data_IF_211755159511
#
_entry.id   IF_211755159511
#
_cell.length_a   1.000
_cell.length_b   1.000
_cell.length_c   1.000
_cell.angle_alpha   90.00
_cell.angle_beta   90.00
_cell.angle_gamma   90.00
#
_symmetry.space_group_name_H-M   'P 1'
#
loop_
_entity.id
_entity.type
_entity.pdbx_description
1 polymer ?
#
# COMPACT_ATOMS: atom_id res chain seq x y z
N UNK A 1 -20.75 -1.69 -24.46
CA UNK A 1 -20.09 -0.13 -24.51
C UNK A 1 -18.64 0.13 -23.73
N UNK A 2 -17.91 0.38 -24.76
CA UNK A 2 -16.02 0.42 -23.79
C UNK A 2 -16.16 2.30 -22.61
N UNK A 3 -16.02 1.46 -21.67
CA UNK A 3 -15.33 2.62 -20.74
C UNK A 3 -14.41 2.60 -21.32
N UNK A 4 -13.70 4.04 -21.42
CA UNK A 4 -12.43 4.19 -21.68
C UNK A 4 -11.86 4.16 -20.33
N UNK A 5 -10.81 3.23 -20.34
CA UNK A 5 -10.00 3.36 -19.21
C UNK A 5 -9.17 4.69 -19.28
N UNK A 6 -9.73 5.16 -18.52
CA UNK A 6 -8.58 6.48 -17.40
C UNK A 6 -7.74 5.66 -17.41
N UNK A 7 -6.39 5.82 -17.45
CA UNK A 7 -5.15 5.27 -16.77
C UNK A 7 -5.41 6.60 -15.29
N UNK A 8 -5.63 5.93 -14.58
CA UNK A 8 -5.64 6.79 -13.25
C UNK A 8 -4.17 6.54 -12.82
N UNK A 9 -3.33 7.49 -12.83
CA UNK A 9 -1.72 7.59 -12.17
C UNK A 9 -1.65 7.82 -11.13
N UNK A 10 -2.24 8.06 -10.12
CA UNK A 10 -2.27 8.54 -8.60
C UNK A 10 -4.37 8.64 -8.07
N UNK A 11 -4.35 8.31 -6.69
CA UNK A 11 -5.24 8.27 -5.92
C UNK A 11 -5.19 9.37 -4.37
N UNK A 12 -6.35 9.40 -4.05
CA UNK A 12 -5.78 9.60 -2.50
C UNK A 12 -5.78 8.76 -1.91
N UNK A 13 -5.16 9.54 -0.45
CA UNK A 13 -5.32 8.53 0.44
C UNK A 13 -6.51 8.44 1.21
N UNK A 14 -7.14 9.04 1.39
CA UNK A 14 -9.32 9.01 1.52
C UNK A 14 -10.09 8.01 0.68
N UNK A 15 -9.43 8.07 -0.37
CA UNK A 15 -9.96 7.27 -1.50
C UNK A 15 -9.70 5.38 -1.16
N UNK A 16 -8.52 5.30 -0.95
CA UNK A 16 -8.11 4.15 -0.56
C UNK A 16 -8.23 3.49 0.74
N UNK A 17 -7.79 4.74 2.02
CA UNK A 17 -8.24 4.00 3.03
C UNK A 17 -9.92 4.82 3.83
N UNK A 18 -10.77 4.38 3.95
CA UNK A 18 -11.69 4.21 4.63
C UNK A 18 -12.22 4.38 5.54
N UNK A 19 -11.29 3.21 6.61
CA UNK A 19 -11.04 3.72 8.10
C UNK A 19 -9.91 3.23 8.43
N UNK A 20 -9.29 3.46 9.30
CA UNK A 20 -8.01 2.81 10.20
C UNK A 20 -8.51 2.36 11.71
N UNK A 21 -9.57 2.08 11.86
CA UNK A 21 -9.98 1.08 13.24
C UNK A 21 -11.38 1.05 12.97
N UNK A 22 -11.69 -0.19 12.69
CA UNK A 22 -10.91 -1.61 12.09
C UNK A 22 -10.39 -0.83 10.68
N UNK A 23 -9.62 -1.44 10.14
CA UNK A 23 -8.76 -0.46 8.98
C UNK A 23 -9.42 -1.25 8.07
N UNK A 24 -10.39 -0.75 6.50
CA UNK A 24 -10.72 -0.93 5.96
C UNK A 24 -10.40 0.04 4.74
N UNK A 25 -10.23 -0.64 3.49
CA UNK A 25 -9.77 -0.70 2.45
C UNK A 25 -10.60 -0.68 1.28
N UNK A 26 -10.64 0.23 -0.07
CA UNK A 26 -11.64 0.50 -0.99
C UNK A 26 -10.87 -0.56 -2.09
N UNK A 27 -11.98 -1.75 -2.14
CA UNK A 27 -11.28 -2.93 -3.13
C UNK A 27 -11.40 -2.68 -4.23
N UNK A 28 -11.87 -1.80 -4.83
CA UNK A 28 -11.90 -1.39 -6.35
C UNK A 28 -10.11 -1.10 -6.80
N UNK A 29 -9.92 0.11 -5.46
CA UNK A 29 -8.75 0.16 -5.78
C UNK A 29 -7.41 -0.77 -5.04
N UNK A 30 -7.29 -1.62 -4.12
CA UNK A 30 -6.87 -2.68 -4.27
C UNK A 30 -7.30 -3.44 -5.34
N UNK A 31 -7.81 -3.48 -6.65
CA UNK A 31 -7.39 -4.38 -7.37
C UNK A 31 -7.35 -3.88 -8.94
N UNK A 32 -6.78 -2.54 -8.57
CA UNK A 32 -6.21 -1.43 -9.84
C UNK A 32 -4.90 -2.06 -9.18
N UNK A 33 -4.48 -1.63 -7.90
CA UNK A 33 -2.99 -1.75 -7.32
C UNK A 33 -2.22 -3.38 -7.45
N UNK A 34 -3.36 -4.41 -7.48
CA UNK A 34 -3.05 -5.64 -7.87
C UNK A 34 -2.40 -5.86 -9.20
N UNK A 35 -3.30 -5.40 -9.90
CA UNK A 35 -2.95 -5.36 -11.39
C UNK A 35 -1.88 -4.84 -12.11
N UNK A 36 -1.33 -3.22 -11.41
CA UNK A 36 -0.23 -2.51 -11.76
C UNK A 36 0.54 -3.35 -11.50
N UNK A 37 0.62 -4.02 -10.10
CA UNK A 37 1.88 -4.87 -9.95
C UNK A 37 1.97 -6.22 -10.16
N UNK A 38 1.10 -7.00 -10.57
CA UNK A 38 0.87 -8.07 -11.08
C UNK A 38 1.14 -8.88 -9.45
N UNK A 39 0.90 -8.69 -8.26
CA UNK A 39 0.67 -9.63 -7.36
C UNK A 39 -0.66 -9.44 -6.80
N UNK A 40 -0.58 -10.74 -5.88
CA UNK A 40 -2.22 -11.07 -5.39
C UNK A 40 -2.39 -10.05 -3.83
N UNK A 41 -3.46 -9.36 -3.66
CA UNK A 41 -3.94 -9.31 -2.29
C UNK A 41 -4.30 -9.95 -1.65
N UNK A 42 -4.10 -10.53 -0.26
CA UNK A 42 -4.70 -11.61 0.40
C UNK A 42 -5.08 -10.52 1.93
N UNK A 43 -6.32 -10.64 2.27
CA UNK A 43 -7.03 -9.84 3.49
C UNK A 43 -6.87 -11.17 4.16
N UNK A 44 -6.57 -10.07 5.89
CA UNK A 44 -6.11 -10.93 6.75
C UNK A 44 -7.09 -11.30 7.18
N UNK A 45 -8.48 -10.90 7.44
CA UNK A 45 -9.70 -11.84 7.54
C UNK A 45 -10.40 -12.95 7.11
N UNK A 46 -9.45 -13.29 5.87
CA UNK A 46 -9.94 -14.90 5.03
C UNK A 46 -9.08 -15.79 5.88
N UNK A 47 -9.46 -17.21 6.49
CA UNK A 47 -8.70 -17.70 7.38
C UNK A 47 -7.62 -18.36 6.37
N UNK A 48 -6.34 -18.87 6.90
CA UNK A 48 -5.08 -18.65 6.53
C UNK A 48 -5.32 -19.44 5.31
N UNK A 49 -5.64 -19.40 3.83
CA UNK A 49 -4.91 -20.34 2.61
C UNK A 49 -3.29 -19.99 2.70
N UNK A 50 -3.05 -20.80 3.33
CA UNK A 50 -1.07 -21.12 3.38
C UNK A 50 -0.48 -20.41 2.06
N UNK A 51 -0.29 -19.70 2.60
CA UNK A 51 1.03 -18.45 1.48
C UNK A 51 1.76 -17.55 2.69
N UNK A 52 2.48 -18.35 3.90
CA UNK A 52 3.23 -17.90 4.50
C UNK A 52 4.44 -16.72 3.84
N UNK A 53 4.35 -17.01 2.44
CA UNK A 53 5.72 -16.67 1.73
C UNK A 53 6.34 -15.39 1.81
N UNK A 54 5.93 -14.35 2.36
CA UNK A 54 5.96 -13.19 2.59
C UNK A 54 6.40 -12.84 4.02
N UNK A 55 6.23 -13.92 4.58
CA UNK A 55 6.88 -13.81 6.33
C UNK A 55 8.15 -14.46 6.46
N UNK A 56 8.80 -15.14 5.65
CA UNK A 56 10.28 -15.51 5.25
C UNK A 56 11.06 -14.34 5.40
N UNK A 57 11.94 -13.73 6.09
CA UNK A 57 12.46 -12.84 6.08
C UNK A 57 13.77 -12.46 5.41
N UNK A 58 14.27 -13.71 4.65
CA UNK A 58 15.56 -14.26 3.94
C UNK A 58 14.54 -14.02 2.74
N UNK A 59 13.16 -14.21 2.18
CA UNK A 59 12.65 -13.78 0.93
C UNK A 59 13.22 -12.85 0.56
N UNK A 60 13.91 -12.72 -0.57
CA UNK A 60 13.98 -11.65 -1.67
C UNK A 60 12.63 -10.63 -2.05
N UNK A 61 12.80 -9.58 -1.92
CA UNK A 61 11.43 -8.64 -2.56
C UNK A 61 11.31 -9.14 -4.30
N UNK A 62 11.89 -9.80 -4.73
CA UNK A 62 11.61 -9.93 -6.24
C UNK A 62 10.68 -11.53 -6.40
N UNK A 63 10.87 -12.31 -5.26
CA UNK A 63 10.11 -13.22 -5.18
C UNK A 63 8.97 -13.45 -4.66
N UNK A 64 8.45 -12.31 -3.70
CA UNK A 64 6.75 -12.17 -3.09
C UNK A 64 5.91 -11.42 -4.37
N UNK A 65 5.23 -12.48 -3.83
CA UNK A 65 3.90 -12.86 -5.21
C UNK A 65 2.59 -12.29 -4.85
N UNK A 66 2.38 -11.98 -3.25
CA UNK A 66 0.99 -11.20 -2.50
C UNK A 66 1.43 -10.28 -1.75
N UNK A 67 0.66 -9.21 -1.73
CA UNK A 67 0.46 -8.40 -0.59
C UNK A 67 -0.55 -8.26 0.28
N UNK A 68 -1.14 -7.45 1.75
CA UNK A 68 -1.90 -7.46 2.76
C UNK A 68 -2.08 -5.70 3.38
N UNK A 69 -3.41 -5.71 3.82
CA UNK A 69 -3.47 -4.44 4.14
C UNK A 69 -2.22 -3.10 4.88
N UNK A 70 -1.76 -4.16 5.46
CA UNK A 70 -0.26 -3.25 6.34
C UNK A 70 0.30 -2.87 5.86
N UNK A 71 0.97 -4.08 4.46
CA UNK A 71 1.84 -3.30 3.43
C UNK A 71 1.37 -2.20 2.48
N UNK A 72 0.11 -2.34 2.51
CA UNK A 72 -0.48 -0.85 1.45
C UNK A 72 -0.26 0.31 2.56
N UNK A 73 -0.75 0.14 3.99
CA UNK A 73 -0.88 1.12 5.11
C UNK A 73 0.83 1.75 4.83
N UNK A 74 2.03 0.46 5.20
CA UNK A 74 3.56 0.70 4.92
C UNK A 74 4.18 1.61 3.43
N UNK A 75 3.35 0.90 2.42
CA UNK A 75 3.64 2.39 1.05
C UNK A 75 3.14 3.60 1.08
N UNK A 76 2.02 3.57 1.75
CA UNK A 76 1.48 5.32 1.87
C UNK A 76 1.91 5.62 3.05
N UNK A 77 2.69 5.41 3.69
CA UNK A 77 3.07 6.24 5.00
C UNK A 77 4.87 6.61 3.86
N UNK A 78 5.59 5.14 3.31
CA UNK A 78 6.70 5.65 2.19
C UNK A 78 6.18 6.70 1.33
N UNK A 79 5.20 6.67 0.87
CA UNK A 79 5.00 8.04 0.39
C UNK A 79 4.62 9.34 0.34
N UNK A 80 4.57 9.42 1.45
CA UNK A 80 4.03 10.31 2.13
C UNK A 80 5.14 11.49 2.85
N UNK A 81 6.38 10.20 3.04
CA UNK A 81 7.40 11.09 3.67
C UNK A 81 8.57 11.66 3.00
N UNK A 82 8.16 10.74 1.39
CA UNK A 82 9.25 11.39 0.28
C UNK A 82 8.59 12.51 -0.19
N UNK A 83 7.27 12.86 0.59
CA UNK A 83 6.77 13.93 -0.26
C UNK A 83 6.89 15.26 1.10
N UNK A 84 7.06 15.04 1.97
CA UNK A 84 7.18 15.54 3.10
C UNK A 84 8.74 16.05 3.96
N UNK A 85 9.14 17.40 3.83
CA UNK A 85 9.61 18.03 4.43
C UNK A 85 9.21 18.46 6.23
N UNK A 86 8.15 17.54 6.40
CA UNK A 86 7.37 18.06 7.55
C UNK A 86 7.48 17.46 8.94
N UNK A 87 8.39 18.34 10.14
CA UNK A 87 9.07 18.07 11.71
C UNK A 87 7.61 17.78 12.12
N UNK A 88 6.52 17.65 12.15
CA UNK A 88 5.06 17.22 12.69
C UNK A 88 4.71 15.48 12.34
N UNK A 89 4.31 15.17 12.70
CA UNK A 89 4.08 13.58 13.08
C UNK A 89 2.94 13.62 11.61
N UNK A 90 3.43 12.59 10.90
CA UNK A 90 2.03 12.55 9.78
C UNK A 90 0.65 12.00 10.22
N UNK A 91 -0.52 12.55 9.26
CA UNK A 91 -1.57 12.20 10.02
C UNK A 91 -2.29 11.63 8.28
N UNK A 92 -2.25 10.33 8.44
CA UNK A 92 -2.92 9.54 7.04
C UNK A 92 -4.18 9.98 6.58
N UNK A 93 -4.89 10.51 7.65
CA UNK A 93 -6.27 10.90 7.04
C UNK A 93 -6.75 12.68 7.05
N UNK A 94 -5.28 13.31 6.94
CA UNK A 94 -5.53 15.09 6.67
C UNK A 94 -5.77 15.05 4.94
N UNK A 95 -6.73 15.43 4.54
CA UNK A 95 -7.37 15.95 3.06
C UNK A 95 -6.45 16.70 2.41
N UNK A 96 -5.65 17.18 2.89
CA UNK A 96 -4.32 18.07 2.19
C UNK A 96 -3.65 17.15 1.59
N UNK A 97 -3.20 16.09 2.15
CA UNK A 97 -2.20 15.03 1.27
C UNK A 97 -1.87 15.24 0.28
N UNK A 98 -0.75 15.54 -0.43
CA UNK A 98 -0.70 15.29 -2.31
C UNK A 98 -1.24 13.90 -2.95
N UNK A 99 -2.06 13.68 -3.64
CA UNK A 99 -2.47 12.31 -4.67
C UNK A 99 -1.14 11.34 -4.61
N UNK A 100 -1.18 10.15 -4.13
CA UNK A 100 0.10 9.23 -4.19
C UNK A 100 -0.25 8.15 -5.74
N UNK A 101 1.04 7.83 -6.22
CA UNK A 101 1.04 7.43 -7.33
C UNK A 101 1.28 6.16 -7.41
N UNK A 102 0.11 5.30 -8.52
CA UNK A 102 0.11 4.26 -8.33
C UNK A 102 1.13 3.40 -8.35
N UNK A 103 1.71 2.02 -7.68
CA UNK A 103 2.66 1.83 -7.52
C UNK A 103 2.73 0.17 -8.97
N UNK A 104 3.83 0.65 -10.03
CA UNK A 104 4.04 -0.15 -11.30
C UNK A 104 4.92 -0.94 -11.10
N UNK A 105 5.90 -0.86 -10.44
CA UNK A 105 7.07 -1.89 -10.02
C UNK A 105 7.00 -2.55 -8.83
N UNK A 106 7.17 -3.82 -8.78
CA UNK A 106 7.47 -4.56 -7.36
C UNK A 106 8.02 -4.17 -7.00
N UNK A 107 9.52 -4.58 -7.31
CA UNK A 107 10.71 -3.97 -6.66
C UNK A 107 11.07 -2.91 -6.10
N UNK A 108 10.05 -1.75 -6.48
CA UNK A 108 10.34 -0.54 -5.88
C UNK A 108 8.86 -0.37 -4.85
N UNK A 109 7.78 -0.74 -5.04
CA UNK A 109 6.69 -1.43 -4.17
C UNK A 109 7.47 -2.13 -3.10
N UNK A 110 8.25 -2.87 -2.72
CA UNK A 110 8.74 -3.94 -1.45
C UNK A 110 9.72 -2.90 -1.08
N UNK A 111 10.55 -2.32 -1.69
CA UNK A 111 11.58 -0.87 -0.71
C UNK A 111 10.59 0.07 -0.30
N UNK A 112 9.64 1.02 -0.71
CA UNK A 112 8.61 1.48 -0.47
C UNK A 112 7.84 0.76 0.54
N UNK A 113 7.23 -0.20 0.93
CA UNK A 113 7.11 -0.69 1.69
C UNK A 113 7.75 -1.57 3.34
N UNK A 114 8.87 -1.30 3.27
CA UNK A 114 9.98 -1.28 4.05
C UNK A 114 10.49 -0.24 4.82
N UNK A 115 10.59 1.02 3.96
CA UNK A 115 10.16 2.51 4.43
C UNK A 115 9.64 2.87 5.00
N UNK A 116 8.54 2.41 4.89
CA UNK A 116 6.96 2.86 5.34
C UNK A 116 7.12 2.44 6.65
N UNK A 117 7.19 0.94 6.70
CA UNK A 117 7.04 0.03 7.92
C UNK A 117 8.27 0.29 8.94
N UNK A 118 9.48 0.59 8.82
CA UNK A 118 10.28 1.78 9.92
C UNK A 118 9.59 2.95 10.09
N UNK A 119 9.29 3.28 9.34
CA UNK A 119 8.49 4.66 10.15
C UNK A 119 7.37 4.59 10.68
N UNK A 120 6.65 3.82 10.23
CA UNK A 120 5.43 3.49 11.22
C UNK A 120 5.51 2.86 12.76
N UNK A 121 6.84 2.18 12.82
CA UNK A 121 7.36 1.21 13.90
C UNK A 121 8.49 2.17 14.97
N UNK A 122 8.24 3.73 14.33
CA UNK A 122 9.23 4.17 15.28
C UNK A 122 8.09 5.42 15.75
N UNK A 123 6.99 5.08 15.47
CA UNK A 123 5.89 6.15 15.93
C UNK A 123 5.04 5.51 16.99
N UNK A 124 5.86 4.40 17.66
CA UNK A 124 5.06 3.48 18.88
C UNK A 124 6.61 3.64 20.13
#
# INVERSE_FOLDING_TARGET
>A
MQLQRQHLTHFKVHELVLSLSPLQLNQQLVYQIEKSLGLNFINDNEPPRVCFANQNIELQDAYKQVFNPVDLLDYLYASLISDQQCADKLQLLNPALAPIPYPTDNLTFWRMVATGRQYRLSLS
#
